data_IF_494301801230
#
_entry.id   IF_494301801230
#
_cell.length_a   1.000
_cell.length_b   1.000
_cell.length_c   1.000
_cell.angle_alpha   90.00
_cell.angle_beta   90.00
_cell.angle_gamma   90.00
#
_symmetry.space_group_name_H-M   'P 1'
#
loop_
_entity.id
_entity.type
_entity.pdbx_description
1 polymer ?
#
# COMPACT_ATOMS: atom_id res chain seq x y z
N UNK A 1 -31.42 -26.33 0.63
CA UNK A 1 -30.78 -25.24 1.46
C UNK A 1 -31.94 -23.90 0.97
N UNK A 2 -32.36 -23.05 1.71
CA UNK A 2 -33.40 -21.83 1.75
C UNK A 2 -32.58 -20.72 1.30
N UNK A 3 -32.70 -20.26 0.17
CA UNK A 3 -32.17 -18.88 -0.19
C UNK A 3 -33.18 -17.32 0.26
N UNK A 4 -32.44 -16.73 0.96
CA UNK A 4 -33.25 -15.70 1.84
C UNK A 4 -32.83 -14.44 0.88
N UNK A 5 -33.78 -13.50 0.42
CA UNK A 5 -33.54 -12.72 0.03
C UNK A 5 -33.62 -11.26 0.34
N UNK A 6 -32.68 -10.00 1.23
CA UNK A 6 -32.97 -9.12 1.53
C UNK A 6 -32.80 -7.84 1.06
N UNK A 7 -33.93 -7.46 0.51
CA UNK A 7 -34.46 -6.56 -0.43
C UNK A 7 -34.28 -5.56 0.24
N UNK A 8 -34.20 -5.00 1.08
CA UNK A 8 -34.27 -3.09 1.84
C UNK A 8 -33.05 -3.73 3.16
N UNK A 9 -32.49 -2.47 2.98
CA UNK A 9 -31.02 -2.33 4.06
C UNK A 9 -31.69 -1.53 5.25
N UNK A 10 -31.23 -2.60 6.21
CA UNK A 10 -31.45 -1.58 7.59
C UNK A 10 -31.52 0.11 7.61
N UNK A 11 -31.87 0.57 8.10
CA UNK A 11 -32.15 2.28 8.53
C UNK A 11 -32.01 2.42 7.24
N UNK A 12 -32.01 2.34 5.98
CA UNK A 12 -32.63 2.93 4.81
C UNK A 12 -31.11 3.64 4.19
N UNK A 13 -30.21 3.21 4.62
CA UNK A 13 -28.58 3.32 4.34
C UNK A 13 -28.45 3.52 2.60
N UNK A 14 -28.26 4.20 2.04
CA UNK A 14 -28.11 4.32 0.40
C UNK A 14 -26.67 3.98 0.51
N UNK A 15 -26.56 3.39 -0.74
CA UNK A 15 -24.91 2.46 -1.35
C UNK A 15 -23.92 3.36 -1.57
N UNK A 16 -22.82 3.17 -0.80
CA UNK A 16 -21.37 4.18 -1.10
C UNK A 16 -21.61 4.09 -3.05
N UNK A 17 -20.95 5.50 -3.23
CA UNK A 17 -20.60 6.13 -4.92
C UNK A 17 -19.34 5.14 -4.64
N UNK A 18 -19.23 4.81 -5.87
CA UNK A 18 -18.24 3.80 -6.51
C UNK A 18 -17.58 4.53 -7.11
N UNK A 19 -16.59 5.16 -7.70
CA UNK A 19 -15.43 6.30 -8.61
C UNK A 19 -14.54 5.23 -8.90
N UNK A 20 -14.38 5.08 -10.34
CA UNK A 20 -13.02 4.65 -10.75
C UNK A 20 -12.13 5.72 -11.73
N UNK A 21 -10.79 5.20 -11.07
CA UNK A 21 -9.53 6.12 -11.97
C UNK A 21 -9.05 5.46 -13.03
N UNK A 22 -8.99 5.94 -13.98
CA UNK A 22 -7.58 5.23 -15.16
C UNK A 22 -6.71 5.39 -14.72
N UNK A 23 -5.93 4.55 -14.09
CA UNK A 23 -4.41 5.01 -14.14
C UNK A 23 -3.77 4.99 -14.82
N UNK A 24 -4.06 4.31 -16.40
CA UNK A 24 -2.89 4.33 -17.35
C UNK A 24 -3.10 5.79 -18.13
N UNK A 25 -4.63 6.24 -18.12
CA UNK A 25 -4.62 7.81 -18.89
C UNK A 25 -4.24 8.32 -18.05
N UNK A 26 -3.99 8.55 -16.71
CA UNK A 26 -3.51 9.42 -15.68
C UNK A 26 -1.95 9.52 -15.90
N UNK A 27 -1.00 8.08 -16.35
CA UNK A 27 -0.15 7.99 -16.29
C UNK A 27 0.23 8.61 -17.62
N UNK A 28 -0.47 8.74 -18.63
CA UNK A 28 0.24 9.14 -19.46
C UNK A 28 0.07 11.07 -19.87
N UNK A 29 -0.94 11.29 -18.92
CA UNK A 29 -1.34 12.62 -18.78
C UNK A 29 -0.45 13.46 -17.95
N UNK A 30 0.57 12.26 -16.89
CA UNK A 30 1.27 12.64 -15.88
C UNK A 30 1.00 13.43 -14.90
N UNK A 31 -0.45 13.59 -14.43
CA UNK A 31 -1.17 14.00 -13.33
C UNK A 31 -1.07 13.32 -12.13
N UNK A 32 -0.46 12.06 -12.35
CA UNK A 32 0.04 10.44 -11.17
C UNK A 32 1.25 11.61 -10.61
N UNK A 33 1.01 11.19 -8.79
CA UNK A 33 1.91 11.84 -7.95
C UNK A 33 2.21 10.52 -7.20
N UNK A 34 3.51 10.22 -6.86
CA UNK A 34 3.54 8.80 -6.35
C UNK A 34 2.58 7.78 -6.98
N UNK A 35 1.93 7.39 -6.19
CA UNK A 35 0.95 6.23 -6.18
C UNK A 35 -0.19 7.06 -6.23
N UNK A 36 -0.46 8.24 -6.14
CA UNK A 36 -1.52 8.87 -6.14
C UNK A 36 -2.17 9.30 -7.61
N UNK A 37 -3.29 9.04 -8.07
CA UNK A 37 -4.32 9.64 -9.29
C UNK A 37 -4.77 10.94 -8.87
N UNK A 38 -4.62 12.08 -9.81
CA UNK A 38 -4.92 13.59 -9.70
C UNK A 38 -6.68 13.45 -8.72
N UNK A 39 -7.37 12.64 -9.95
CA UNK A 39 -9.03 12.61 -8.84
C UNK A 39 -8.74 11.95 -7.60
N UNK A 40 -8.21 10.98 -6.71
CA UNK A 40 -7.93 10.14 -5.91
C UNK A 40 -7.66 11.88 -4.94
N UNK A 41 -6.40 12.35 -5.10
CA UNK A 41 -5.76 13.14 -4.14
C UNK A 41 -6.67 14.54 -4.65
N UNK A 42 -7.57 15.22 -5.24
CA UNK A 42 -8.87 16.17 -5.17
C UNK A 42 -9.64 15.87 -4.24
N UNK A 43 -10.28 14.67 -4.66
CA UNK A 43 -11.19 14.22 -3.21
C UNK A 43 -10.45 13.68 -1.95
N UNK A 44 -9.52 13.80 -1.97
CA UNK A 44 -8.91 13.70 -0.16
C UNK A 44 -8.49 14.78 0.25
N UNK A 45 -8.85 15.84 -0.45
CA UNK A 45 -8.37 17.29 -0.10
C UNK A 45 -9.20 17.82 0.43
N UNK A 46 -10.31 17.62 -0.75
CA UNK A 46 -11.66 18.21 -0.51
C UNK A 46 -12.13 17.28 0.86
N UNK A 47 -12.37 15.96 1.06
CA UNK A 47 -12.53 15.21 2.31
C UNK A 47 -11.88 15.75 3.61
N UNK A 48 -10.90 15.80 3.74
CA UNK A 48 -9.74 16.61 4.69
C UNK A 48 -10.11 18.17 5.04
N UNK A 49 -10.32 18.99 3.96
CA UNK A 49 -11.02 20.40 3.97
C UNK A 49 -12.41 20.15 4.68
N UNK A 50 -13.61 19.49 4.40
CA UNK A 50 -14.68 19.10 5.40
C UNK A 50 -14.89 18.74 6.43
N UNK A 51 -13.31 18.43 6.85
CA UNK A 51 -12.93 17.75 8.13
C UNK A 51 -13.51 16.48 8.61
N UNK A 52 -13.27 15.62 7.06
CA UNK A 52 -13.97 14.60 7.02
C UNK A 52 -12.98 13.39 7.36
N UNK A 53 -13.13 12.29 7.49
CA UNK A 53 -11.61 10.59 7.88
C UNK A 53 -11.68 10.28 6.39
N UNK A 54 -10.63 9.61 5.82
CA UNK A 54 -10.08 8.90 5.33
C UNK A 54 -9.61 7.57 5.34
N UNK A 55 -10.46 6.31 5.04
CA UNK A 55 -9.79 5.58 4.79
C UNK A 55 -8.65 4.76 3.62
N UNK A 56 -7.94 4.40 3.71
CA UNK A 56 -7.26 4.05 2.45
C UNK A 56 -6.56 2.60 2.65
N UNK A 57 -7.16 1.66 1.46
CA UNK A 57 -7.28 0.32 1.83
C UNK A 57 -5.83 -0.35 0.72
N UNK A 58 -4.50 -1.07 0.77
CA UNK A 58 -3.67 -1.03 0.38
C UNK A 58 -2.93 -2.62 0.76
N UNK A 59 -3.50 -3.75 -0.18
CA UNK A 59 -3.52 -4.86 0.46
C UNK A 59 -1.73 -5.57 0.16
N UNK A 60 -0.80 -4.72 0.02
CA UNK A 60 0.78 -4.98 0.17
C UNK A 60 1.11 -4.19 1.14
N UNK A 61 1.61 -5.08 2.31
CA UNK A 61 3.03 -4.32 3.09
C UNK A 61 4.15 -4.34 2.91
N UNK A 62 4.56 -3.41 3.59
CA UNK A 62 6.18 -2.82 3.40
C UNK A 62 6.67 -1.71 2.52
N UNK A 63 7.52 -1.29 2.10
CA UNK A 63 7.81 -0.10 1.19
C UNK A 63 7.77 -0.43 -0.12
N UNK A 64 7.87 -1.66 -0.77
CA UNK A 64 8.06 -2.16 -1.71
C UNK A 64 7.81 -3.25 -2.10
N UNK A 65 6.86 -3.97 -2.42
CA UNK A 65 6.40 -5.94 -2.36
C UNK A 65 7.23 -6.15 -3.37
N UNK A 66 7.89 -5.87 -4.36
CA UNK A 66 8.99 -6.70 -4.83
C UNK A 66 10.15 -5.57 -5.04
N UNK A 67 11.78 -6.35 -4.89
CA UNK A 67 12.93 -5.91 -5.65
C UNK A 67 12.91 -6.68 -7.31
N UNK A 68 13.25 -5.70 -8.04
CA UNK A 68 13.11 -6.21 -9.44
C UNK A 68 13.95 -5.60 -10.37
N UNK A 69 14.40 -5.99 -11.48
CA UNK A 69 15.10 -5.46 -12.65
C UNK A 69 14.32 -4.62 -13.38
N UNK A 70 14.80 -3.77 -13.58
CA UNK A 70 14.04 -2.73 -14.69
C UNK A 70 14.56 -3.08 -15.68
N UNK A 71 15.65 -3.91 -16.16
CA UNK A 71 15.72 -4.25 -17.99
C UNK A 71 15.36 -5.61 -17.98
N UNK A 72 15.25 -6.55 -17.51
CA UNK A 72 14.54 -7.45 -17.79
C UNK A 72 13.30 -8.32 -17.27
N UNK A 73 12.62 -7.57 -15.77
CA UNK A 73 11.37 -8.04 -15.42
C UNK A 73 11.70 -8.59 -14.26
N UNK A 74 12.80 -9.59 -13.93
CA UNK A 74 12.95 -10.39 -13.23
C UNK A 74 12.93 -9.92 -11.72
N UNK A 75 12.28 -10.48 -10.55
CA UNK A 75 12.10 -10.44 -9.41
C UNK A 75 12.97 -11.04 -8.50
N UNK A 76 13.57 -10.30 -7.06
CA UNK A 76 14.48 -11.25 -6.15
C UNK A 76 13.35 -11.99 -5.41
N UNK A 77 13.19 -13.36 -5.98
CA UNK A 77 12.65 -14.17 -5.28
C UNK A 77 13.06 -14.80 -3.78
N UNK A 78 11.77 -15.12 -3.11
CA UNK A 78 12.47 -16.16 -1.91
C UNK A 78 12.93 -17.61 -1.99
N UNK A 79 14.30 -18.08 -1.48
CA UNK A 79 14.56 -19.60 -2.30
C UNK A 79 13.84 -20.41 -1.12
N UNK A 80 13.43 -20.24 -0.32
CA UNK A 80 12.12 -21.56 0.07
C UNK A 80 10.37 -21.22 -0.16
N UNK A 81 10.12 -20.41 -0.55
CA UNK A 81 9.06 -20.31 -1.03
C UNK A 81 8.24 -19.77 -2.08
N UNK A 82 9.01 -19.64 -2.99
CA UNK A 82 9.28 -18.75 -4.67
C UNK A 82 8.47 -17.85 -4.76
N UNK A 83 8.50 -16.45 -3.80
CA UNK A 83 7.49 -15.98 -3.78
C UNK A 83 8.39 -14.60 -3.85
N UNK A 84 8.28 -13.35 -4.49
CA UNK A 84 8.54 -12.11 -3.93
C UNK A 84 9.09 -11.79 -2.77
N UNK A 85 10.43 -11.71 -2.74
CA UNK A 85 10.95 -10.64 -1.67
C UNK A 85 10.30 -9.41 -1.25
N UNK A 86 9.83 -8.72 -0.41
CA UNK A 86 9.43 -7.52 -0.02
C UNK A 86 10.67 -6.84 0.94
N UNK A 87 10.56 -5.45 0.20
CA UNK A 87 11.59 -4.45 0.63
C UNK A 87 10.91 -3.90 1.87
N UNK A 88 11.67 -3.21 3.03
CA UNK A 88 11.32 -2.70 3.71
C UNK A 88 12.58 -1.73 3.96
N UNK A 89 12.31 -0.83 4.32
CA UNK A 89 13.03 0.51 4.04
C UNK A 89 13.81 0.75 5.53
N UNK A 90 12.61 0.41 6.57
CA UNK A 90 12.96 0.09 8.48
C UNK A 90 13.77 -0.72 8.75
N UNK A 91 13.75 -2.34 8.05
CA UNK A 91 13.90 -3.07 8.53
C UNK A 91 15.10 -3.82 7.47
N UNK A 92 15.81 -2.88 6.93
CA UNK A 92 17.19 -2.82 6.62
C UNK A 92 17.61 -4.56 5.32
N UNK A 93 16.36 -4.28 4.05
CA UNK A 93 17.14 -5.72 3.49
C UNK A 93 15.55 -6.12 2.90
N UNK A 94 15.57 -7.33 1.88
CA UNK A 94 14.35 -7.87 1.64
C UNK A 94 13.75 -9.29 2.62
N UNK A 95 12.48 -9.00 2.94
CA UNK A 95 12.24 -9.91 3.57
C UNK A 95 10.90 -10.84 3.19
N UNK A 96 11.08 -12.21 3.48
CA UNK A 96 9.56 -13.01 2.83
C UNK A 96 8.66 -13.16 4.05
N UNK A 97 7.11 -12.44 4.21
CA UNK A 97 6.64 -12.62 4.71
C UNK A 97 6.17 -13.95 5.17
N UNK A 98 6.32 -15.18 4.39
CA UNK A 98 5.78 -16.13 4.59
C UNK A 98 6.56 -16.87 5.44
N UNK A 99 8.13 -17.09 5.15
CA UNK A 99 8.58 -18.06 5.87
C UNK A 99 9.75 -17.81 6.97
N UNK A 100 9.85 -15.94 6.77
CA UNK A 100 10.99 -15.02 7.71
C UNK A 100 12.12 -15.35 7.25
N UNK A 101 12.33 -15.29 5.82
CA UNK A 101 13.80 -15.60 4.98
C UNK A 101 14.06 -13.92 4.70
N UNK A 102 15.21 -13.61 4.65
CA UNK A 102 15.52 -12.48 4.57
C UNK A 102 17.37 -12.57 3.79
N UNK A 103 17.15 -11.04 2.92
CA UNK A 103 18.67 -10.63 2.56
C UNK A 103 18.92 -9.29 2.81
N UNK A 104 20.13 -9.34 3.13
CA UNK A 104 20.79 -7.83 3.73
C UNK A 104 22.43 -8.19 3.40
N UNK A 105 22.71 -6.59 2.74
CA UNK A 105 21.64 -5.54 2.14
C UNK A 105 21.00 -5.73 0.68
N UNK A 106 20.13 -5.58 0.04
CA UNK A 106 19.83 -6.12 -0.97
C UNK A 106 20.55 -6.41 -2.50
N UNK A 107 20.40 -7.01 -3.06
CA UNK A 107 21.18 -7.31 -4.53
C UNK A 107 21.53 -6.13 -5.36
N UNK A 108 22.48 -5.50 -6.08
CA UNK A 108 22.73 -4.61 -6.54
C UNK A 108 22.70 -5.25 -8.04
N UNK A 109 22.92 -6.03 -8.13
CA UNK A 109 23.23 -6.80 -9.73
C UNK A 109 21.99 -7.69 -9.67
N UNK A 110 21.30 -8.04 -11.10
CA UNK A 110 20.25 -8.96 -11.47
C UNK A 110 21.23 -10.21 -11.47
N UNK A 111 20.40 -11.16 -11.08
CA UNK A 111 21.36 -12.24 -10.81
C UNK A 111 20.47 -13.04 -12.36
N UNK A 112 19.72 -13.19 -13.10
CA UNK A 112 19.08 -13.38 -14.39
C UNK A 112 19.50 -12.76 -15.56
N UNK A 113 20.13 -11.19 -15.72
CA UNK A 113 21.24 -10.41 -16.93
C UNK A 113 21.71 -9.64 -16.51
N UNK A 114 22.27 -9.73 -15.13
CA UNK A 114 23.34 -9.29 -14.67
C UNK A 114 23.65 -7.30 -14.65
N UNK A 115 21.84 -6.81 -15.05
CA UNK A 115 22.33 -5.70 -14.46
C UNK A 115 22.16 -5.16 -13.38
N UNK A 116 22.61 -3.79 -13.29
CA UNK A 116 22.80 -3.38 -12.22
C UNK A 116 21.26 -2.45 -11.51
N UNK A 117 20.30 -2.28 -12.99
CA UNK A 117 19.32 -1.60 -12.63
C UNK A 117 17.97 -2.47 -12.11
N UNK A 118 18.35 -3.03 -10.47
CA UNK A 118 17.59 -3.60 -9.60
C UNK A 118 17.18 -2.63 -8.62
N UNK A 119 15.94 -2.38 -8.43
CA UNK A 119 15.68 -1.21 -7.40
C UNK A 119 14.12 -1.70 -7.17
N UNK A 120 13.59 -1.15 -5.88
CA UNK A 120 12.48 -1.61 -5.10
C UNK A 120 11.10 -1.10 -6.52
N UNK A 121 9.87 -2.00 -6.31
CA UNK A 121 8.48 -1.74 -7.35
C UNK A 121 7.44 -2.26 -6.36
N UNK A 122 6.73 -1.41 -7.27
CA UNK A 122 4.96 -1.15 -6.56
C UNK A 122 5.08 -0.47 -4.97
N UNK A 123 4.34 -0.38 -4.42
CA UNK A 123 3.57 0.37 -3.39
C UNK A 123 2.90 -0.66 -2.16
N UNK A 124 4.10 -0.42 -1.60
CA UNK A 124 3.23 -0.83 0.23
C UNK A 124 2.84 0.41 0.71
N UNK A 125 2.37 -0.40 2.43
CA UNK A 125 1.63 0.21 3.09
C UNK A 125 2.98 1.44 3.78
N UNK A 126 4.04 1.36 3.82
CA UNK A 126 5.08 1.99 4.16
C UNK A 126 5.22 3.20 3.70
N UNK A 127 5.57 2.88 2.51
CA UNK A 127 5.51 3.93 0.90
C UNK A 127 4.51 4.81 0.73
N UNK A 128 3.27 4.45 1.29
CA UNK A 128 2.08 5.19 1.06
C UNK A 128 1.66 5.89 2.33
N UNK A 129 2.44 5.88 3.47
CA UNK A 129 2.68 6.20 4.58
C UNK A 129 2.93 7.48 4.52
N UNK A 130 4.49 7.69 4.08
CA UNK A 130 5.40 8.70 3.50
C UNK A 130 5.05 9.13 2.60
N UNK A 131 4.15 9.42 1.43
CA UNK A 131 3.72 9.57 0.77
C UNK A 131 2.74 10.99 0.57
N UNK A 132 2.00 9.76 1.29
CA UNK A 132 1.12 10.82 2.36
C UNK A 132 1.24 12.13 3.10
N UNK A 133 2.40 11.71 4.20
CA UNK A 133 2.95 12.88 4.99
C UNK A 133 3.76 14.04 4.05
N UNK A 134 3.68 13.34 2.95
CA UNK A 134 4.38 14.78 2.22
C UNK A 134 3.34 15.71 1.31
N UNK A 135 2.06 14.95 0.71
CA UNK A 135 1.16 15.32 0.49
C UNK A 135 -0.29 16.28 0.88
N UNK A 136 0.14 15.63 2.25
CA UNK A 136 -0.94 16.05 3.07
C UNK A 136 -0.21 16.12 4.50
N UNK A 137 0.97 16.99 4.89
CA UNK A 137 1.55 17.33 6.07
C UNK A 137 0.79 17.98 7.15
N UNK A 138 -0.32 18.20 6.58
CA UNK A 138 -1.76 18.52 7.92
C UNK A 138 -2.38 17.89 8.59
N UNK A 139 -2.40 16.32 7.83
CA UNK A 139 -3.33 15.53 8.16
C UNK A 139 -2.76 13.87 9.52
N UNK A 140 -3.43 13.77 10.28
CA UNK A 140 -2.47 12.76 10.64
C UNK A 140 -2.80 11.36 10.24
N UNK A 141 -1.93 10.70 9.71
CA UNK A 141 -1.43 9.38 9.27
C UNK A 141 -1.56 8.75 9.78
N UNK A 142 -2.54 7.34 9.83
CA UNK A 142 -2.03 6.05 10.72
C UNK A 142 -1.82 4.98 10.16
N UNK A 143 -1.19 4.18 10.15
CA UNK A 143 -0.66 2.78 9.36
C UNK A 143 -1.09 1.77 10.03
N UNK A 144 -2.12 0.72 10.23
CA UNK A 144 -2.84 -0.53 10.43
C UNK A 144 -2.13 -1.57 9.61
N UNK A 145 -1.16 -1.99 9.94
CA UNK A 145 -0.95 -3.73 9.05
C UNK A 145 -0.19 -4.44 10.16
N UNK A 146 -0.03 -5.80 9.56
CA UNK A 146 1.04 -6.46 10.58
C UNK A 146 2.33 -6.09 11.69
N UNK A 147 3.00 -5.24 10.57
CA UNK A 147 3.86 -4.55 10.88
C UNK A 147 3.72 -3.51 12.49
N UNK A 148 2.98 -2.97 12.42
CA UNK A 148 2.81 -2.08 12.95
C UNK A 148 1.33 -2.34 13.83
N UNK A 149 0.74 -3.89 13.87
CA UNK A 149 -0.06 -4.34 15.02
C UNK A 149 0.05 -5.58 15.65
N UNK A 150 1.57 -5.46 16.05
CA UNK A 150 1.82 -6.58 16.75
C UNK A 150 1.81 -6.87 18.07
N UNK A 151 1.40 -5.89 18.52
CA UNK A 151 1.21 -5.49 20.01
C UNK A 151 -0.23 -5.72 20.18
N UNK A 152 -0.36 -6.40 21.63
CA UNK A 152 -2.16 -6.57 21.90
C UNK A 152 -3.10 -5.17 21.68
N UNK A 153 -2.69 -4.29 21.81
CA UNK A 153 -3.48 -3.09 21.84
C UNK A 153 -3.15 -2.12 21.32
N UNK A 154 -2.36 -2.48 20.01
CA UNK A 154 -2.41 -2.04 18.65
C UNK A 154 -3.14 -0.90 18.07
N UNK A 155 -3.88 -2.22 17.76
CA UNK A 155 -5.06 -1.99 17.15
C UNK A 155 -6.47 -0.98 17.58
N UNK A 156 -6.49 -1.67 19.23
CA UNK A 156 -7.23 -0.37 19.55
C UNK A 156 -7.14 0.83 19.95
N UNK A 157 -5.12 1.31 19.87
CA UNK A 157 -5.12 2.76 19.89
C UNK A 157 -5.56 3.05 18.50
N UNK A 158 -4.94 2.53 17.83
CA UNK A 158 -5.31 2.87 16.29
C UNK A 158 -6.92 3.83 15.59
N UNK A 159 -7.76 2.50 16.64
CA UNK A 159 -8.98 3.19 15.94
C UNK A 159 -9.54 3.75 16.84
N UNK A 160 -9.13 4.12 18.62
CA UNK A 160 -9.43 4.99 19.30
C UNK A 160 -9.16 5.97 18.72
N UNK A 161 -7.89 6.75 18.23
CA UNK A 161 -7.30 7.66 17.61
C UNK A 161 -7.64 8.24 16.16
N UNK A 162 -8.55 6.95 15.67
CA UNK A 162 -9.22 7.15 14.36
C UNK A 162 -10.59 8.18 14.92
N UNK A 163 -11.38 7.19 15.89
CA UNK A 163 -12.69 7.64 16.22
C UNK A 163 -13.04 8.83 17.08
N UNK A 164 -11.96 9.90 17.34
CA UNK A 164 -11.59 10.93 17.92
C UNK A 164 -11.12 12.26 16.56
#
# INVERSE_FOLDING_TARGET
MARVNLMERYGGVMLPEILVANLQKEHKQRSMRGGFSKRLRDMMAETLESGKQIILFQNRRGYAPSWQCDACGDAVMCERCEIPLTHHKKMFGLHCHHCGYHISPPPKKCGACGSHSVKPKGLGTERIEEELAELFPNAKVSRMDLDTTRSKSAHSRILEAFGN
#
